data_IF_504322056149
#
_entry.id   IF_504322056149
#
_cell.length_a   1.000
_cell.length_b   1.000
_cell.length_c   1.000
_cell.angle_alpha   90.00
_cell.angle_beta   90.00
_cell.angle_gamma   90.00
#
_symmetry.space_group_name_H-M   'P 1'
#
loop_
_entity.id
_entity.type
_entity.pdbx_description
1 polymer ?
#
# COMPACT_ATOMS: atom_id res chain seq x y z
N UNK A 1 -6.99 -15.56 47.93
CA UNK A 1 -5.96 -14.61 46.77
C UNK A 1 -5.09 -15.66 45.86
N UNK A 2 -5.24 -16.90 45.83
CA UNK A 2 -5.36 -18.11 44.92
C UNK A 2 -5.94 -17.79 43.63
N UNK A 3 -7.17 -17.53 43.81
CA UNK A 3 -8.61 -17.38 42.81
C UNK A 3 -8.64 -16.17 42.27
N UNK A 4 -8.48 -14.98 42.70
CA UNK A 4 -8.04 -14.16 42.07
C UNK A 4 -7.03 -13.61 41.27
N UNK A 5 -5.21 -14.52 41.45
CA UNK A 5 -4.43 -14.63 40.29
C UNK A 5 -4.49 -15.23 39.30
N UNK A 6 -5.84 -16.59 39.34
CA UNK A 6 -6.07 -17.32 38.21
C UNK A 6 -7.06 -16.61 37.58
N UNK A 7 -7.68 -15.59 37.51
CA UNK A 7 -8.80 -15.18 37.06
C UNK A 7 -7.80 -13.70 36.01
N UNK A 8 -7.54 -13.30 36.87
CA UNK A 8 -6.54 -12.18 36.10
C UNK A 8 -5.18 -12.69 34.58
N UNK A 9 -5.16 -13.89 35.29
CA UNK A 9 -4.20 -14.66 34.48
C UNK A 9 -4.53 -15.22 33.15
N UNK A 10 -6.05 -15.71 33.33
CA UNK A 10 -7.00 -16.07 32.22
C UNK A 10 -7.40 -14.69 31.57
N UNK A 11 -7.90 -14.07 31.82
CA UNK A 11 -8.37 -12.72 30.78
C UNK A 11 -7.17 -12.26 30.20
N UNK A 12 -5.54 -11.95 31.03
CA UNK A 12 -4.29 -12.01 30.25
C UNK A 12 -4.15 -12.99 28.93
N UNK A 13 -4.28 -13.66 28.97
CA UNK A 13 -4.27 -14.65 27.93
C UNK A 13 -5.55 -14.54 26.96
N UNK A 14 -6.38 -14.38 27.62
CA UNK A 14 -7.69 -14.60 26.48
C UNK A 14 -7.29 -12.96 25.38
N UNK A 15 -6.71 -11.46 26.19
CA UNK A 15 -6.27 -10.84 25.61
C UNK A 15 -5.35 -10.42 25.03
N UNK A 16 -4.63 -11.44 24.89
CA UNK A 16 -3.33 -12.16 24.07
C UNK A 16 -3.51 -13.09 23.18
N UNK A 17 -4.41 -13.55 23.17
CA UNK A 17 -5.25 -14.45 22.11
C UNK A 17 -6.30 -13.71 21.22
N UNK A 18 -6.55 -12.78 21.35
CA UNK A 18 -7.87 -11.62 20.46
C UNK A 18 -6.93 -11.18 19.23
N UNK A 19 -5.60 -10.57 19.42
CA UNK A 19 -4.97 -10.06 18.13
C UNK A 19 -4.50 -10.53 16.60
N UNK A 20 -5.04 -11.79 16.72
CA UNK A 20 -4.75 -12.87 15.50
C UNK A 20 -5.81 -12.20 14.60
N UNK A 21 -6.94 -11.87 14.93
CA UNK A 21 -8.31 -11.44 14.01
C UNK A 21 -8.65 -10.67 13.77
N UNK A 22 -7.49 -9.35 14.03
CA UNK A 22 -7.40 -8.04 12.91
C UNK A 22 -6.07 -7.78 12.87
N UNK A 23 -4.98 -8.83 12.15
CA UNK A 23 -4.29 -8.41 11.23
C UNK A 23 -5.50 -7.99 10.07
N UNK A 24 -5.21 -6.55 10.06
CA UNK A 24 -5.86 -5.74 8.88
C UNK A 24 -4.77 -6.21 7.93
N UNK A 25 -4.80 -7.07 7.51
CA UNK A 25 -3.89 -7.84 5.92
C UNK A 25 -4.40 -6.77 5.13
N UNK A 26 -3.96 -5.41 5.23
CA UNK A 26 -3.85 -4.48 4.09
C UNK A 26 -3.80 -5.35 3.24
N UNK A 27 -4.41 -5.35 1.67
CA UNK A 27 -4.25 -5.70 0.50
C UNK A 27 -2.95 -5.87 0.57
N UNK A 28 -2.01 -6.62 -0.33
CA UNK A 28 -0.75 -7.28 -0.52
C UNK A 28 0.17 -5.97 -0.87
N UNK A 29 0.80 -5.16 -0.15
CA UNK A 29 1.19 -3.88 -0.57
C UNK A 29 1.99 -3.71 -1.96
N UNK A 30 1.41 -3.12 -3.16
CA UNK A 30 2.25 -3.23 -4.47
C UNK A 30 3.19 -2.57 -4.09
N UNK A 31 3.69 -1.72 -3.33
CA UNK A 31 4.77 -1.02 -3.65
C UNK A 31 6.19 -1.40 -3.57
N UNK A 32 6.19 -2.44 -4.10
CA UNK A 32 7.47 -3.19 -4.29
C UNK A 32 7.46 -3.60 -5.95
N UNK A 33 6.14 -4.00 -6.42
CA UNK A 33 5.87 -3.77 -7.91
C UNK A 33 5.63 -2.56 -8.79
N UNK A 34 4.92 -1.66 -8.02
CA UNK A 34 4.95 -0.19 -7.90
C UNK A 34 6.68 0.44 -8.34
N UNK A 35 7.42 0.07 -7.59
CA UNK A 35 8.66 1.04 -7.84
C UNK A 35 9.33 -0.06 -9.03
N UNK A 36 9.48 -1.17 -9.30
CA UNK A 36 10.27 -1.71 -10.17
C UNK A 36 9.45 -1.58 -12.21
N UNK A 37 8.29 -1.66 -11.44
CA UNK A 37 7.18 -1.23 -12.79
C UNK A 37 7.78 0.52 -13.34
N UNK A 38 7.26 1.23 -12.48
CA UNK A 38 7.25 2.92 -11.86
C UNK A 38 8.48 3.54 -13.08
N UNK A 39 9.21 3.29 -11.86
CA UNK A 39 10.65 3.71 -12.09
C UNK A 39 11.62 3.30 -13.09
N UNK A 40 11.56 1.97 -13.79
CA UNK A 40 12.45 1.26 -14.76
C UNK A 40 11.45 1.01 -15.92
N UNK A 41 10.28 0.56 -15.73
CA UNK A 41 9.66 0.45 -17.23
C UNK A 41 8.67 1.14 -18.14
N UNK A 42 7.92 2.16 -17.05
CA UNK A 42 7.15 2.56 -17.57
C UNK A 42 7.12 4.17 -17.14
N UNK A 43 8.11 4.58 -16.93
CA UNK A 43 8.31 5.90 -16.05
C UNK A 43 7.75 7.30 -16.93
N UNK A 44 7.45 7.21 -18.69
CA UNK A 44 7.34 7.86 -19.25
C UNK A 44 5.88 8.03 -19.72
N UNK A 45 5.37 6.73 -19.74
CA UNK A 45 3.90 6.60 -20.21
C UNK A 45 3.11 6.93 -19.08
N UNK A 46 3.48 6.57 -17.51
CA UNK A 46 2.57 6.78 -16.49
C UNK A 46 2.67 7.91 -15.66
N UNK A 47 3.50 9.20 -16.68
CA UNK A 47 3.42 10.71 -15.93
C UNK A 47 2.72 11.33 -15.93
N UNK A 48 2.70 12.18 -15.30
CA UNK A 48 0.91 13.10 -15.12
C UNK A 48 0.81 14.25 -15.44
N UNK A 49 2.10 15.06 -16.20
CA UNK A 49 2.15 16.12 -16.67
C UNK A 49 2.84 16.07 -18.10
N UNK A 50 2.28 16.52 -19.03
CA UNK A 50 2.71 16.58 -20.56
C UNK A 50 2.33 15.60 -21.13
N UNK A 51 2.36 15.28 -22.47
CA UNK A 51 1.97 14.50 -23.73
C UNK A 51 1.89 13.19 -23.08
N UNK A 52 0.82 12.60 -23.52
CA UNK A 52 0.57 11.05 -23.48
C UNK A 52 2.11 10.25 -24.10
N UNK A 53 2.36 9.49 -23.91
CA UNK A 53 3.49 8.65 -24.40
C UNK A 53 3.12 6.82 -24.39
N UNK A 54 3.30 6.83 -25.80
CA UNK A 54 2.68 5.35 -26.08
C UNK A 54 3.81 4.20 -24.81
N UNK A 55 2.89 3.15 -24.36
CA UNK A 55 4.09 2.15 -23.26
C UNK A 55 4.74 1.25 -24.50
N UNK A 56 6.07 1.28 -24.28
CA UNK A 56 6.93 0.33 -24.49
C UNK A 56 6.71 -0.84 -24.34
N UNK A 57 6.91 -2.17 -25.02
CA UNK A 57 6.66 -3.40 -25.04
C UNK A 57 6.96 -4.11 -23.37
N UNK A 58 8.21 -3.38 -23.47
CA UNK A 58 8.58 -4.20 -21.29
C UNK A 58 7.83 -3.10 -20.99
N UNK A 59 7.20 -2.13 -20.96
CA UNK A 59 6.04 -1.56 -19.96
C UNK A 59 4.88 -2.09 -19.79
N UNK A 60 4.46 -2.72 -21.45
CA UNK A 60 2.93 -3.53 -21.37
C UNK A 60 3.53 -4.96 -20.64
N UNK A 61 4.30 -5.55 -20.61
CA UNK A 61 4.98 -6.90 -19.96
C UNK A 61 4.19 -6.54 -18.91
N UNK A 62 5.07 -5.52 -18.30
CA UNK A 62 5.07 -5.42 -16.88
C UNK A 62 3.63 -4.94 -16.15
N UNK A 63 2.89 -4.53 -17.20
CA UNK A 63 1.77 -3.91 -16.67
C UNK A 63 0.66 -4.95 -16.52
N UNK A 64 1.16 -6.02 -17.30
CA UNK A 64 -0.05 -7.43 -17.34
C UNK A 64 0.20 -8.01 -16.39
N UNK A 65 1.56 -7.94 -16.18
CA UNK A 65 2.28 -8.93 -14.48
C UNK A 65 1.73 -8.26 -13.27
N UNK A 66 1.26 -7.28 -13.11
CA UNK A 66 1.14 -6.35 -11.91
C UNK A 66 -0.21 -6.10 -12.08
N UNK A 67 -0.90 -5.82 -10.76
CA UNK A 67 -1.94 -5.09 -10.07
C UNK A 67 -2.35 -3.68 -9.92
N UNK A 68 -2.73 -3.33 -11.49
CA UNK A 68 -2.90 -1.96 -11.94
C UNK A 68 -3.66 -1.45 -10.99
N UNK A 69 -4.79 -2.33 -10.06
CA UNK A 69 -5.71 -1.57 -9.36
C UNK A 69 -5.05 -0.79 -7.86
N UNK A 70 -4.65 -1.86 -7.50
CA UNK A 70 -3.40 -1.53 -6.18
C UNK A 70 -2.29 -0.03 -6.59
N UNK A 71 -1.95 -0.36 -7.68
CA UNK A 71 -1.19 1.01 -8.54
C UNK A 71 -1.49 1.85 -8.34
N UNK A 72 -2.67 2.05 -9.27
CA UNK A 72 -3.36 3.62 -9.57
C UNK A 72 -3.81 3.79 -7.66
N UNK A 73 -4.61 2.87 -7.43
CA UNK A 73 -4.53 3.51 -5.69
C UNK A 73 -3.23 4.42 -4.91
N UNK A 74 -1.86 3.84 -5.29
CA UNK A 74 -1.01 4.17 -4.29
C UNK A 74 -0.23 5.43 -5.33
N UNK A 75 -0.42 5.39 -6.53
CA UNK A 75 -0.25 6.50 -7.53
C UNK A 75 -1.31 7.84 -6.69
N UNK A 76 -2.29 7.60 -6.97
CA UNK A 76 -3.48 8.47 -6.88
C UNK A 76 -3.31 9.06 -4.91
N UNK A 77 -2.68 8.40 -3.79
CA UNK A 77 -2.74 8.93 -2.83
C UNK A 77 -0.99 10.04 -2.79
N UNK A 78 0.05 8.84 -2.85
CA UNK A 78 1.17 10.26 -3.48
C UNK A 78 1.31 11.15 -3.94
N UNK A 79 0.29 11.33 -5.23
CA UNK A 79 -0.09 12.75 -5.39
C UNK A 79 -1.15 13.75 -4.50
N UNK A 80 -2.07 13.46 -4.25
CA UNK A 80 -3.18 13.57 -3.04
C UNK A 80 -1.94 14.14 -1.65
N UNK A 81 -1.22 12.90 -1.22
CA UNK A 81 -0.15 14.04 -0.32
C UNK A 81 0.73 15.08 -0.78
N UNK A 82 1.29 15.23 -1.94
CA UNK A 82 1.73 15.96 -2.28
C UNK A 82 1.11 17.54 -2.59
N UNK A 83 -0.07 17.25 -3.14
CA UNK A 83 -0.89 18.50 -3.32
C UNK A 83 -1.63 18.96 -1.77
N UNK A 84 -1.84 17.74 -0.87
CA UNK A 84 -1.90 18.44 0.56
C UNK A 84 -0.80 18.89 1.41
N UNK A 85 0.64 18.61 0.97
CA UNK A 85 1.60 19.55 1.50
C UNK A 85 1.56 20.72 0.87
N UNK A 86 1.06 21.11 -0.24
CA UNK A 86 1.55 22.28 -0.87
C UNK A 86 0.39 23.14 -0.08
N UNK A 87 -1.20 22.77 0.18
CA UNK A 87 -2.19 23.41 1.17
C UNK A 87 -2.06 23.50 2.11
N UNK A 88 -1.41 22.94 2.71
CA UNK A 88 -0.55 23.09 4.30
C UNK A 88 0.58 23.97 4.32
N UNK A 89 0.86 24.33 2.94
CA UNK A 89 2.36 25.43 3.03
C UNK A 89 1.87 26.91 2.53
N UNK A 90 0.45 27.22 2.15
CA UNK A 90 0.20 28.32 1.69
C UNK A 90 -1.03 28.62 3.09
#
# INVERSE_FOLDING_TARGET
>A
MATKVTLELLVFVLVLLMPTTHQAWGEPDCYVEKELLVLRKCRFTIKILGDYVSPNPSCRVAVDHSDMACICYILTIEENTRARIFSLLL
#
